data_IF_975562661570
#
_entry.id   IF_975562661570
#
_cell.length_a   1.000
_cell.length_b   1.000
_cell.length_c   1.000
_cell.angle_alpha   90.00
_cell.angle_beta   90.00
_cell.angle_gamma   90.00
#
_symmetry.space_group_name_H-M   'P 1'
#
loop_
_entity.id
_entity.type
_entity.pdbx_description
1 polymer ?
#
# COMPACT_ATOMS: atom_id res chain seq x y z
N UNK A 1 -13.50 17.90 -6.45
CA UNK A 1 -13.69 18.20 -4.86
C UNK A 1 -13.66 16.13 -3.93
N UNK A 2 -14.29 15.53 -4.18
CA UNK A 2 -14.66 14.25 -3.65
C UNK A 2 -13.13 13.99 -2.82
N UNK A 3 -12.08 13.38 -3.87
CA UNK A 3 -10.72 12.72 -4.01
C UNK A 3 -10.00 13.38 -2.82
N UNK A 4 -10.03 15.07 -2.74
CA UNK A 4 -9.40 15.98 -1.57
C UNK A 4 -9.67 15.36 -0.34
N UNK A 5 -10.98 15.48 -0.01
CA UNK A 5 -11.51 14.87 0.92
C UNK A 5 -11.13 13.68 1.49
N UNK A 6 -11.13 12.76 0.64
CA UNK A 6 -10.76 11.47 0.74
C UNK A 6 -9.32 10.69 1.30
N UNK A 7 -8.73 11.79 0.44
CA UNK A 7 -6.97 11.99 0.40
C UNK A 7 -6.47 12.70 1.87
N UNK A 8 -7.25 13.58 2.38
CA UNK A 8 -7.17 14.11 3.90
C UNK A 8 -7.57 13.53 4.61
N UNK A 9 -9.21 12.62 4.56
CA UNK A 9 -9.50 11.63 5.50
C UNK A 9 -8.03 10.33 5.73
N UNK A 10 -7.70 10.11 4.97
CA UNK A 10 -6.96 9.08 4.63
C UNK A 10 -5.60 9.28 5.23
N UNK A 11 -4.93 10.61 5.38
CA UNK A 11 -3.53 11.18 5.79
C UNK A 11 -3.94 11.01 7.48
N UNK A 12 -5.26 12.05 7.96
CA UNK A 12 -5.66 11.98 9.11
C UNK A 12 -5.43 10.43 9.88
N UNK A 13 -6.14 9.71 9.12
CA UNK A 13 -6.28 8.24 10.18
C UNK A 13 -4.75 7.49 9.83
N UNK A 14 -4.09 7.81 9.39
CA UNK A 14 -2.51 7.52 9.13
C UNK A 14 -1.86 8.27 9.92
N UNK A 15 -2.16 9.67 10.41
CA UNK A 15 -1.39 10.08 11.55
C UNK A 15 -1.84 9.87 12.61
N UNK A 16 -3.42 9.78 13.03
CA UNK A 16 -3.83 9.75 14.69
C UNK A 16 -3.42 8.43 14.86
N UNK A 17 -2.88 7.18 13.87
CA UNK A 17 -3.06 5.80 14.68
C UNK A 17 -4.46 5.65 15.08
N UNK A 18 -5.33 5.81 14.85
CA UNK A 18 -6.87 5.50 14.88
C UNK A 18 -7.44 4.45 13.99
N UNK A 19 -6.81 4.16 12.61
CA UNK A 19 -7.03 3.61 11.87
C UNK A 19 -6.81 1.84 12.87
N UNK A 20 -7.20 0.76 12.78
CA UNK A 20 -7.05 -0.27 13.33
C UNK A 20 -6.68 -1.26 12.01
N UNK A 21 -5.58 -1.08 12.01
CA UNK A 21 -4.75 -1.66 10.74
C UNK A 21 -5.23 -3.48 10.54
N UNK A 22 -5.89 -4.08 9.82
CA UNK A 22 -6.32 -5.54 9.21
C UNK A 22 -4.82 -6.33 8.71
N UNK A 23 -3.55 -6.57 9.44
CA UNK A 23 -2.87 -7.26 8.79
C UNK A 23 -3.15 -8.31 8.33
N UNK A 24 -3.21 -8.93 6.91
CA UNK A 24 -2.93 -10.26 6.74
C UNK A 24 -2.13 -10.55 5.88
N UNK A 25 -2.04 -12.03 5.02
CA UNK A 25 -1.14 -12.35 3.92
C UNK A 25 -1.84 -11.69 2.74
N UNK A 26 -1.10 -10.59 2.24
CA UNK A 26 -1.14 -10.50 1.15
C UNK A 26 -0.78 -10.39 -0.04
N UNK A 27 -1.19 -10.93 -1.48
CA UNK A 27 -0.36 -11.01 -1.94
C UNK A 27 -0.59 -9.68 -3.21
N UNK A 28 0.53 -9.23 -3.39
CA UNK A 28 0.91 -7.92 -4.01
C UNK A 28 0.91 -8.09 -5.25
N UNK A 29 1.08 -9.22 -6.16
CA UNK A 29 0.64 -9.16 -7.48
C UNK A 29 -0.30 -8.95 -7.61
N UNK A 30 -1.19 -9.90 -7.37
CA UNK A 30 -3.18 -10.01 -7.40
C UNK A 30 -3.38 -8.47 -7.19
N UNK A 31 -2.82 -7.85 -5.86
CA UNK A 31 -3.25 -6.43 -5.69
C UNK A 31 -2.71 -5.07 -6.85
N UNK A 32 -1.79 -5.62 -7.56
CA UNK A 32 -1.37 -4.84 -8.43
C UNK A 32 -2.05 -4.78 -9.84
N UNK A 33 -2.50 -6.57 -9.82
CA UNK A 33 -3.35 -6.88 -11.00
C UNK A 33 -4.65 -6.08 -11.06
N UNK A 34 -5.07 -5.97 -9.67
CA UNK A 34 -6.53 -5.29 -9.27
C UNK A 34 -6.58 -3.97 -9.94
N UNK A 35 -5.08 -3.00 -9.36
CA UNK A 35 -4.65 -1.99 -9.42
C UNK A 35 -5.07 -1.49 -11.06
N UNK A 36 -4.36 -2.36 -12.00
CA UNK A 36 -4.08 -2.39 -13.59
C UNK A 36 -5.21 -2.46 -13.82
N UNK A 37 -5.86 -3.32 -13.37
CA UNK A 37 -7.24 -3.56 -14.45
C UNK A 37 -8.30 -2.15 -13.96
N UNK A 38 -8.48 -1.44 -12.71
CA UNK A 38 -9.32 -0.65 -12.31
C UNK A 38 -8.61 0.66 -13.12
N UNK A 39 -7.32 1.10 -13.12
CA UNK A 39 -7.11 2.11 -13.77
C UNK A 39 -7.07 1.99 -15.55
N UNK A 40 -7.32 1.03 -16.01
CA UNK A 40 -7.27 0.32 -17.64
C UNK A 40 -7.77 1.41 -18.21
N UNK A 41 -9.80 2.13 -17.56
CA UNK A 41 -9.94 3.07 -18.41
C UNK A 41 -9.92 4.06 -18.60
N UNK A 42 -9.30 5.05 -17.58
CA UNK A 42 -8.08 5.75 -17.76
C UNK A 42 -6.81 6.13 -18.15
N UNK A 43 -6.19 4.87 -18.48
CA UNK A 43 -5.14 4.58 -19.26
C UNK A 43 -5.55 4.64 -20.86
N UNK A 44 -6.44 4.32 -21.03
CA UNK A 44 -7.44 3.93 -22.24
C UNK A 44 -7.74 4.98 -23.03
N UNK A 45 -8.34 5.94 -22.16
CA UNK A 45 -8.93 7.12 -22.10
C UNK A 45 -7.80 8.17 -22.75
N UNK A 46 -6.42 8.22 -22.55
CA UNK A 46 -5.25 8.40 -23.09
C UNK A 46 -4.14 7.97 -23.79
N UNK A 47 -4.28 6.61 -24.25
CA UNK A 47 -3.80 5.75 -25.21
C UNK A 47 -2.58 5.53 -24.62
N UNK A 48 -2.75 4.80 -23.49
CA UNK A 48 -1.53 4.87 -22.31
C UNK A 48 -1.51 3.02 -22.23
N UNK A 49 -0.58 2.53 -22.52
CA UNK A 49 0.02 1.19 -22.42
C UNK A 49 -0.18 0.61 -20.91
N UNK A 50 -0.50 -0.32 -20.24
CA UNK A 50 -0.52 -0.92 -18.82
C UNK A 50 0.17 -2.13 -19.29
N UNK A 51 1.11 -2.48 -18.37
CA UNK A 51 1.90 -3.72 -18.25
C UNK A 51 2.23 -3.77 -17.06
N UNK A 52 2.16 -5.29 -16.77
CA UNK A 52 2.61 -5.31 -15.29
C UNK A 52 3.12 -7.17 -15.59
N UNK A 53 4.84 -6.30 -14.82
CA UNK A 53 5.86 -7.54 -15.34
C UNK A 53 6.07 -8.04 -13.72
N UNK A 54 7.58 -9.01 -13.40
CA UNK A 54 7.96 -9.40 -12.25
C UNK A 54 7.51 -11.04 -12.05
N UNK A 55 7.35 -11.22 -11.02
CA UNK A 55 7.18 -13.00 -10.32
C UNK A 55 5.13 -12.63 -10.00
N UNK A 56 4.97 -14.61 -10.25
CA UNK A 56 3.78 -14.94 -10.31
C UNK A 56 3.22 -14.29 -9.10
N UNK A 57 3.85 -14.72 -7.96
CA UNK A 57 3.41 -14.10 -6.36
C UNK A 57 4.10 -13.95 -5.35
N UNK A 58 4.19 -12.61 -4.71
CA UNK A 58 4.84 -12.15 -4.11
C UNK A 58 4.00 -11.93 -2.77
N UNK A 59 3.87 -12.83 -1.31
CA UNK A 59 3.09 -12.27 -0.16
C UNK A 59 3.91 -11.80 0.81
N UNK A 60 2.98 -10.89 1.40
CA UNK A 60 3.55 -10.09 2.98
C UNK A 60 2.74 -10.20 3.39
N UNK A 61 2.88 -9.74 5.50
CA UNK A 61 1.55 -9.60 5.95
C UNK A 61 1.66 -7.80 5.77
N UNK A 62 0.52 -7.61 5.35
CA UNK A 62 -0.06 -5.97 5.42
C UNK A 62 -1.28 -6.20 5.18
N UNK A 63 -1.89 -4.92 5.68
CA UNK A 63 -3.38 -4.28 5.29
C UNK A 63 -3.45 -4.09 3.81
N UNK A 64 -4.21 -5.03 3.31
CA UNK A 64 -4.65 -5.22 2.03
C UNK A 64 -5.33 -3.74 1.20
N UNK A 65 -5.98 -3.30 2.13
CA UNK A 65 -6.18 -1.66 1.70
C UNK A 65 -4.88 -0.42 1.64
N UNK A 66 -4.05 -0.86 2.14
CA UNK A 66 -3.16 -0.18 2.55
C UNK A 66 -1.73 -0.49 0.74
N UNK A 67 -2.04 -1.59 0.51
CA UNK A 67 -0.92 -1.85 -0.35
C UNK A 67 -1.84 -1.19 -1.64
N UNK A 68 -3.47 -1.54 -1.85
CA UNK A 68 -3.94 -1.07 -3.20
C UNK A 68 -3.65 0.70 -2.76
N UNK A 69 -3.51 1.21 -1.67
CA UNK A 69 -3.44 2.85 -2.18
C UNK A 69 -2.38 3.20 -2.53
N UNK A 70 -1.10 2.51 -2.26
CA UNK A 70 0.23 2.48 -2.87
C UNK A 70 0.45 2.30 -4.32
N UNK A 71 -0.36 1.14 -4.85
CA UNK A 71 -0.55 0.84 -6.10
C UNK A 71 -1.25 1.75 -6.76
N UNK A 72 -2.22 2.30 -6.36
CA UNK A 72 -3.63 3.19 -7.02
C UNK A 72 -2.70 4.51 -7.14
N UNK A 73 -1.85 4.80 -6.23
CA UNK A 73 -1.49 6.17 -6.47
C UNK A 73 -0.31 6.70 -7.10
N UNK A 74 0.59 5.99 -7.55
CA UNK A 74 1.34 5.24 -7.86
C UNK A 74 1.31 5.00 -9.80
N UNK A 75 0.40 4.00 -10.04
CA UNK A 75 -0.30 3.70 -11.41
C UNK A 75 -0.84 5.01 -11.41
N UNK A 76 -1.87 5.62 -11.14
CA UNK A 76 -2.82 6.68 -11.41
C UNK A 76 -1.78 7.75 -11.71
N UNK A 77 -0.59 8.29 -11.31
CA UNK A 77 0.23 9.45 -11.42
C UNK A 77 1.23 8.95 -12.31
N UNK A 78 1.50 8.06 -12.92
CA UNK A 78 2.10 7.16 -14.30
C UNK A 78 1.21 7.58 -15.45
N UNK A 79 -0.51 7.43 -14.81
CA UNK A 79 -1.09 8.10 -16.10
C UNK A 79 -1.09 9.35 -16.39
N UNK A 80 -1.46 9.75 -15.14
CA UNK A 80 -1.77 12.06 -14.87
C UNK A 80 -0.56 12.54 -15.90
N UNK A 81 0.76 12.11 -15.14
CA UNK A 81 1.59 12.63 -15.74
C UNK A 81 2.00 12.39 -17.10
N UNK A 82 1.63 11.28 -18.00
CA UNK A 82 2.25 10.57 -19.51
C UNK A 82 1.66 11.72 -20.17
N UNK A 83 2.46 11.45 -21.54
CA UNK A 83 2.13 11.44 -22.95
C UNK A 83 1.38 10.47 -23.43
N UNK A 84 0.66 11.54 -24.39
CA UNK A 84 -0.60 10.17 -25.20
C UNK A 84 0.85 9.27 -26.21
N UNK A 85 -0.06 7.82 -26.17
CA UNK A 85 0.81 6.86 -27.13
C UNK A 85 2.13 5.69 -25.51
N UNK A 86 1.83 6.91 -24.20
CA UNK A 86 3.20 6.40 -23.46
C UNK A 86 2.64 4.90 -22.87
N UNK A 87 3.73 4.57 -22.18
CA UNK A 87 3.60 3.11 -21.01
C UNK A 87 3.81 3.84 -19.76
N UNK A 88 3.21 2.57 -18.82
CA UNK A 88 3.41 2.11 -17.56
C UNK A 88 3.41 1.02 -17.56
N UNK A 89 4.48 0.52 -16.82
CA UNK A 89 5.12 -0.61 -16.52
C UNK A 89 5.28 -0.75 -14.73
N UNK A 90 4.29 -1.87 -14.25
CA UNK A 90 4.23 -2.32 -12.81
C UNK A 90 5.35 -3.31 -12.74
N UNK A 91 6.35 -2.77 -11.86
CA UNK A 91 6.73 -4.80 -11.31
C UNK A 91 6.68 -5.00 -10.07
N UNK A 92 6.70 -6.57 -9.89
CA UNK A 92 6.42 -6.60 -8.50
C UNK A 92 7.48 -7.68 -7.89
N UNK A 93 8.34 -7.78 -6.89
CA UNK A 93 9.32 -8.32 -6.96
C UNK A 93 9.66 -8.80 -5.44
N UNK A 94 10.13 -9.89 -5.09
CA UNK A 94 10.45 -10.26 -3.89
C UNK A 94 12.02 -10.22 -3.67
N UNK A 95 12.61 -9.62 -2.73
CA UNK A 95 14.29 -8.94 -2.63
C UNK A 95 14.27 -8.62 -0.77
N UNK A 96 15.45 -9.01 -0.49
CA UNK A 96 16.26 -8.76 0.79
C UNK A 96 14.68 -9.07 1.95
N UNK A 97 14.20 -10.22 2.11
CA UNK A 97 13.02 -10.30 2.70
C UNK A 97 11.88 -9.44 2.70
N UNK A 98 11.93 -8.43 1.63
CA UNK A 98 10.32 -7.66 1.85
C UNK A 98 9.80 -7.58 0.53
N UNK A 99 9.35 -6.92 -0.45
CA UNK A 99 8.14 -6.84 -1.37
C UNK A 99 9.18 -5.58 -2.41
N UNK A 100 9.11 -5.31 -3.81
CA UNK A 100 9.79 -4.42 -4.20
C UNK A 100 8.64 -4.11 -5.37
N UNK A 101 7.79 -3.29 -5.28
CA UNK A 101 7.07 -2.49 -6.39
C UNK A 101 7.45 -1.30 -6.70
N UNK A 102 7.93 -1.72 -8.67
CA UNK A 102 8.00 -0.52 -9.48
C UNK A 102 7.25 -0.31 -10.06
N UNK A 103 6.72 1.25 -10.49
CA UNK A 103 5.93 1.71 -11.04
C UNK A 103 6.84 2.87 -11.80
N UNK A 104 7.30 2.26 -13.48
CA UNK A 104 7.89 3.09 -14.26
C UNK A 104 7.01 3.56 -15.74
N UNK A 105 6.92 4.97 -15.94
CA UNK A 105 6.23 5.77 -16.68
C UNK A 105 7.50 6.30 -17.80
N UNK A 106 6.48 6.32 -18.97
CA UNK A 106 7.21 6.96 -20.61
C UNK A 106 6.62 8.55 -20.58
N UNK A 107 5.89 9.31 -19.35
CA UNK A 107 5.84 10.33 -19.05
C UNK A 107 6.78 11.78 -18.98
N UNK A 108 6.16 13.14 -18.89
CA UNK A 108 7.28 14.00 -18.91
C UNK A 108 8.22 14.11 -17.87
N UNK A 109 8.31 13.41 -17.43
CA UNK A 109 9.54 12.91 -15.87
C UNK A 109 9.46 14.09 -15.21
N UNK A 110 10.97 14.12 -14.50
CA UNK A 110 11.03 15.52 -13.67
C UNK A 110 12.24 15.95 -13.65
N UNK A 111 12.76 17.33 -13.41
CA UNK A 111 13.92 18.02 -13.04
C UNK A 111 14.39 17.22 -11.17
N UNK A 112 15.90 17.65 -11.37
CA UNK A 112 16.54 17.46 -9.99
C UNK A 112 15.49 18.01 -8.53
N UNK A 113 15.35 19.47 -8.73
CA UNK A 113 15.01 20.12 -7.83
C UNK A 113 13.08 19.69 -7.77
N UNK A 114 12.54 19.22 -8.96
CA UNK A 114 11.01 18.70 -8.70
C UNK A 114 11.11 17.23 -8.07
N UNK A 115 11.93 16.32 -8.17
CA UNK A 115 11.65 15.68 -7.80
C UNK A 115 12.32 15.46 -6.21
N UNK A 116 12.89 16.37 -5.97
CA UNK A 116 13.15 16.37 -4.30
C UNK A 116 12.39 17.09 -3.63
N UNK A 117 11.09 17.40 -4.02
CA UNK A 117 10.00 18.25 -3.74
C UNK A 117 8.36 17.00 -3.61
N UNK A 118 8.64 16.24 -4.74
CA UNK A 118 7.09 15.54 -5.17
C UNK A 118 6.78 14.61 -3.94
N UNK A 119 7.39 14.40 -3.12
CA UNK A 119 6.80 14.06 -2.01
C UNK A 119 6.29 14.50 -0.40
N UNK A 120 6.24 15.99 -0.67
CA UNK A 120 5.97 17.13 -0.03
C UNK A 120 4.60 16.61 -0.32
N UNK A 121 3.77 17.57 1.16
CA UNK A 121 2.43 17.30 1.05
C UNK A 121 1.96 18.46 0.35
N UNK A 122 0.76 18.55 -0.76
CA UNK A 122 0.22 19.80 -1.53
C UNK A 122 1.05 20.37 -2.00
N UNK A 123 2.18 19.24 -2.79
CA UNK A 123 3.24 19.87 -3.57
C UNK A 123 2.70 19.35 -5.09
N UNK A 124 2.28 20.22 -5.79
CA UNK A 124 2.22 19.84 -7.22
C UNK A 124 3.02 20.91 -8.15
N UNK A 125 3.80 20.27 -9.14
CA UNK A 125 4.72 20.52 -10.16
C UNK A 125 4.22 21.36 -11.14
N UNK A 126 3.86 22.93 -11.76
CA UNK A 126 3.10 22.85 -12.63
C UNK A 126 3.94 23.81 -13.46
N UNK A 127 3.54 22.99 -14.85
CA UNK A 127 4.00 23.36 -16.00
C UNK A 127 3.15 23.53 -17.17
N UNK A 128 3.38 24.03 -18.27
CA UNK A 128 2.17 24.10 -19.44
C UNK A 128 1.58 22.70 -19.53
N UNK A 129 2.44 21.75 -19.19
CA UNK A 129 2.33 19.94 -19.85
C UNK A 129 1.73 19.19 -18.25
N UNK A 130 1.21 20.19 -17.44
CA UNK A 130 0.81 19.62 -16.22
C UNK A 130 0.05 20.61 -15.39
N UNK A 131 -0.69 21.83 -15.89
CA UNK A 131 -1.32 23.17 -14.95
C UNK A 131 -2.79 22.15 -14.66
N UNK A 132 -2.95 21.86 -16.25
CA UNK A 132 -4.20 21.32 -16.46
C UNK A 132 -4.57 19.79 -15.52
N UNK A 133 -3.64 19.05 -15.08
CA UNK A 133 -4.19 17.87 -14.04
C UNK A 133 -4.33 17.60 -12.94
N UNK A 134 -5.85 17.79 -12.73
CA UNK A 134 -6.15 17.77 -11.28
C UNK A 134 -5.35 16.85 -10.56
N UNK A 135 -5.42 17.72 -9.41
CA UNK A 135 -4.91 16.90 -7.72
C UNK A 135 -4.67 17.73 -6.47
N UNK A 136 -4.53 16.83 -5.70
CA UNK A 136 -5.12 17.37 -4.41
C UNK A 136 -3.23 17.41 -4.08
N UNK A 137 -2.31 17.07 -4.23
CA UNK A 137 -0.96 16.97 -4.07
C UNK A 137 -0.71 16.08 -2.77
N UNK A 138 -1.71 15.00 -2.97
CA UNK A 138 -1.05 14.12 -1.12
C UNK A 138 -0.98 12.77 -1.54
N UNK A 139 -1.22 12.20 -2.88
CA UNK A 139 -1.00 10.99 -2.81
C UNK A 139 0.73 10.32 -2.92
N UNK A 140 1.94 11.19 -3.14
CA UNK A 140 2.56 10.25 -2.63
C UNK A 140 3.14 10.88 -1.28
N UNK A 141 2.66 11.71 -0.63
CA UNK A 141 2.92 12.14 0.64
C UNK A 141 1.93 11.03 1.49
N UNK A 142 0.56 10.23 1.06
CA UNK A 142 0.04 9.39 1.60
C UNK A 142 0.85 8.18 1.56
N UNK A 143 1.45 8.08 0.24
CA UNK A 143 2.82 6.68 -0.03
C UNK A 143 3.64 6.56 0.81
N UNK A 144 4.34 7.64 0.99
CA UNK A 144 5.44 8.07 1.83
C UNK A 144 4.57 7.24 3.12
N UNK A 145 4.01 7.80 3.56
CA UNK A 145 3.23 7.38 5.31
C UNK A 145 3.57 5.86 5.74
N UNK A 146 2.69 5.87 4.30
CA UNK A 146 2.20 4.15 4.31
C UNK A 146 3.28 3.26 4.33
N UNK A 147 4.45 3.38 3.45
CA UNK A 147 5.64 2.71 3.24
C UNK A 147 6.63 2.79 4.54
N UNK A 148 6.34 4.09 5.28
CA UNK A 148 6.85 4.23 6.62
C UNK A 148 6.60 3.15 7.04
N UNK A 149 5.00 2.60 7.62
CA UNK A 149 4.34 2.06 8.53
C UNK A 149 5.09 0.33 8.54
N UNK A 150 5.58 0.20 7.39
CA UNK A 150 5.96 -0.92 6.58
C UNK A 150 7.85 -0.90 6.87
N UNK A 151 8.55 -0.27 7.67
CA UNK A 151 9.69 0.04 8.25
C UNK A 151 10.23 -0.16 6.16
N UNK A 152 9.93 0.49 5.56
CA UNK A 152 10.11 1.07 3.68
C UNK A 152 10.79 1.87 3.52
N UNK A 153 11.43 1.89 1.96
CA UNK A 153 11.24 3.43 1.24
C UNK A 153 10.85 2.71 0.19
N UNK A 154 10.76 4.70 -0.05
CA UNK A 154 10.87 5.03 -1.48
C UNK A 154 11.35 6.20 -1.77
N UNK A 155 11.72 5.57 -3.22
CA UNK A 155 12.54 6.48 -4.30
C UNK A 155 12.53 6.71 -5.61
N UNK A 156 13.11 7.55 -6.31
CA UNK A 156 12.34 8.28 -7.73
C UNK A 156 13.31 8.37 -8.34
N UNK A 157 13.46 7.41 -9.82
CA UNK A 157 14.76 8.05 -10.79
C UNK A 157 13.72 8.78 -11.69
N UNK A 158 14.20 9.95 -12.39
CA UNK A 158 13.17 10.66 -12.97
C UNK A 158 14.21 11.61 -14.16
N UNK A 159 13.64 11.87 -14.76
CA UNK A 159 14.70 12.82 -16.35
C UNK A 159 13.09 13.43 -16.84
N UNK A 160 14.00 14.28 -16.97
CA UNK A 160 12.42 15.19 -18.17
C UNK A 160 12.19 14.22 -19.70
N UNK A 161 11.23 14.44 -19.83
CA UNK A 161 10.41 13.65 -21.02
C UNK A 161 11.35 12.52 -21.25
N UNK A 162 11.93 11.98 -20.21
CA UNK A 162 11.92 10.27 -20.86
C UNK A 162 10.81 9.48 -19.33
N UNK A 163 10.29 10.00 -18.62
CA UNK A 163 9.42 9.68 -17.50
C UNK A 163 9.77 9.50 -16.55
N UNK A 164 9.20 8.79 -15.59
CA UNK A 164 9.96 8.23 -14.08
C UNK A 164 9.53 6.95 -13.76
N UNK A 165 11.04 6.83 -12.61
CA UNK A 165 10.30 4.84 -11.89
C UNK A 165 10.62 5.32 -10.57
N UNK A 166 8.84 5.32 -9.90
CA UNK A 166 9.24 5.23 -8.31
C UNK A 166 9.56 3.70 -8.27
N UNK A 167 10.15 3.33 -7.32
CA UNK A 167 10.61 1.88 -6.70
C UNK A 167 10.34 2.73 -4.74
N UNK A 168 9.44 1.37 -4.12
CA UNK A 168 8.64 1.38 -2.88
C UNK A 168 9.15 0.41 -2.69
N UNK A 169 10.14 0.00 -1.58
CA UNK A 169 10.38 -1.41 -0.38
C UNK A 169 10.06 -1.20 0.59
N UNK A 170 8.97 -2.55 0.77
CA UNK A 170 8.42 -3.01 1.94
C UNK A 170 9.44 -3.92 2.66
N UNK A 171 9.45 -4.44 3.91
CA UNK A 171 9.82 -5.10 4.77
C UNK A 171 8.94 -5.96 5.10
N UNK A 172 8.08 -5.76 4.94
CA UNK A 172 6.68 -6.48 6.01
C UNK A 172 6.78 -6.02 7.16
N UNK A 173 5.41 -6.37 8.28
CA UNK A 173 5.72 -6.52 9.65
C UNK A 173 6.05 -7.73 10.08
N UNK A 174 7.25 -7.81 10.42
CA UNK A 174 7.92 -9.29 10.57
C UNK A 174 7.05 -9.85 11.44
N UNK A 175 6.32 -11.16 11.54
CA UNK A 175 5.42 -11.61 12.34
C UNK A 175 6.23 -12.35 13.86
N UNK A 176 7.39 -12.20 13.98
CA UNK A 176 8.06 -12.06 15.37
C UNK A 176 7.67 -10.81 16.17
N UNK A 177 6.82 -11.02 17.33
CA UNK A 177 5.94 -10.40 18.03
C UNK A 177 7.44 -9.95 18.71
N UNK A 178 7.26 -8.37 19.14
CA UNK A 178 8.02 -7.84 20.34
C UNK A 178 7.23 -8.17 21.19
N UNK A 179 7.61 -8.91 22.13
CA UNK A 179 7.31 -9.40 23.64
C UNK A 179 6.44 -7.81 24.25
N UNK A 180 5.05 -8.56 24.41
CA UNK A 180 4.41 -7.57 25.39
C UNK A 180 3.35 -6.78 24.70
N UNK A 181 3.30 -6.78 23.16
CA UNK A 181 2.15 -6.44 22.73
C UNK A 181 0.56 -7.33 22.46
N UNK A 182 -0.61 -7.27 23.16
CA UNK A 182 -1.70 -7.67 23.36
C UNK A 182 -2.68 -7.67 21.88
N UNK A 183 -2.70 -8.57 21.07
CA UNK A 183 -3.58 -8.54 20.02
C UNK A 183 -5.03 -8.69 20.20
N UNK A 184 -5.82 -8.47 19.83
CA UNK A 184 -7.20 -9.08 19.61
C UNK A 184 -7.63 -9.62 18.09
N UNK A 185 -7.60 -10.61 18.24
CA UNK A 185 -7.74 -11.89 17.35
C UNK A 185 -9.45 -12.15 17.20
N UNK A 186 -10.17 -12.33 16.05
CA UNK A 186 -11.15 -12.94 15.43
C UNK A 186 -11.03 -15.06 15.67
N UNK A 187 -12.05 -14.98 16.90
CA UNK A 187 -12.08 -16.78 17.76
C UNK A 187 -12.51 -17.26 16.62
N UNK A 188 -12.41 -17.31 15.31
CA UNK A 188 -12.50 -18.26 14.13
C UNK A 188 -11.33 -19.29 13.98
N UNK A 189 -9.95 -18.92 14.38
CA UNK A 189 -9.35 -20.05 14.31
C UNK A 189 -8.63 -20.43 15.52
N UNK A 190 -8.80 -19.70 16.62
CA UNK A 190 -8.64 -20.56 18.29
C UNK A 190 -9.24 -21.82 18.23
N UNK A 191 -8.72 -23.29 17.92
CA UNK A 191 -9.28 -24.30 18.52
C UNK A 191 -9.15 -24.80 20.05
N UNK A 192 -10.07 -24.02 20.71
CA UNK A 192 -11.26 -24.33 21.68
C UNK A 192 -12.30 -23.43 21.98
N UNK A 193 -13.27 -23.48 21.77
CA UNK A 193 -14.03 -22.16 22.31
C UNK A 193 -14.71 -22.77 23.66
N UNK A 194 -14.88 -22.42 24.66
CA UNK A 194 -15.56 -22.56 25.85
C UNK A 194 -17.17 -22.68 25.46
N UNK A 195 -17.43 -23.96 25.99
CA UNK A 195 -19.05 -24.46 25.08
C UNK A 195 -20.34 -23.34 25.75
N UNK A 196 -20.15 -23.05 26.81
CA UNK A 196 -20.61 -21.98 26.99
C UNK A 196 -21.14 -20.29 25.85
N UNK A 197 -20.20 -20.13 24.96
CA UNK A 197 -20.19 -19.31 24.27
C UNK A 197 -20.26 -19.68 22.57
N UNK A 198 -20.79 -21.20 22.36
CA UNK A 198 -21.01 -21.48 20.65
C UNK A 198 -22.28 -20.40 20.45
N UNK A 199 -21.93 -20.01 18.84
CA UNK A 199 -22.59 -19.45 18.54
C UNK A 199 -22.60 -17.79 18.37
N UNK A 200 -21.68 -17.41 19.21
CA UNK A 200 -21.72 -15.97 19.14
C UNK A 200 -20.12 -15.14 18.87
N UNK A 201 -20.18 -14.46 18.35
CA UNK A 201 -18.66 -13.57 17.56
C UNK A 201 -18.06 -13.12 19.56
N UNK A 202 -16.75 -13.74 19.84
CA UNK A 202 -16.23 -13.42 20.43
C UNK A 202 -14.67 -12.82 20.51
N UNK A 203 -14.14 -11.48 21.06
CA UNK A 203 -13.28 -11.21 20.83
C UNK A 203 -12.38 -12.01 22.37
N UNK A 204 -11.17 -12.19 21.65
CA UNK A 204 -9.93 -13.05 22.80
C UNK A 204 -8.99 -12.02 22.96
N UNK A 205 -8.30 -11.70 24.17
CA UNK A 205 -7.34 -11.35 24.68
C UNK A 205 -6.25 -12.16 24.53
N UNK A 206 -5.22 -12.34 24.62
CA UNK A 206 -4.27 -13.52 24.80
C UNK A 206 -2.72 -12.67 24.83
N UNK A 207 -1.68 -13.83 24.48
CA UNK A 207 -0.25 -13.34 24.53
C UNK A 207 0.01 -14.62 22.97
N UNK A 208 0.58 -14.26 22.13
CA UNK A 208 0.78 -14.94 21.38
C UNK A 208 2.47 -15.29 21.48
N UNK A 209 2.68 -17.11 21.77
CA UNK A 209 3.96 -18.09 22.26
C UNK A 209 4.41 -18.51 20.29
N UNK A 210 5.53 -18.86 20.53
CA UNK A 210 5.84 -19.87 19.31
C UNK A 210 6.18 -20.64 19.87
N UNK A 211 5.87 -22.48 20.04
CA UNK A 211 6.03 -22.77 20.06
C UNK A 211 6.10 -24.26 19.20
N UNK A 212 6.98 -24.95 18.67
CA UNK A 212 7.61 -26.22 17.76
C UNK A 212 7.27 -25.56 16.49
N UNK A 213 7.64 -24.29 16.38
CA UNK A 213 7.47 -23.61 14.65
C UNK A 213 5.87 -23.29 14.48
N UNK A 214 5.07 -23.37 15.70
CA UNK A 214 3.71 -22.80 15.16
C UNK A 214 3.62 -21.78 16.49
N UNK A 215 2.75 -20.75 15.63
CA UNK A 215 1.99 -19.64 16.78
C UNK A 215 0.99 -19.86 17.60
N UNK A 216 0.91 -20.28 18.63
CA UNK A 216 0.10 -20.40 19.60
C UNK A 216 -0.43 -19.70 20.60
N UNK A 217 -1.64 -19.15 20.68
CA UNK A 217 -2.19 -18.32 21.22
C UNK A 217 -2.65 -18.68 22.60
N UNK A 218 -1.71 -18.40 23.65
CA UNK A 218 -2.14 -18.47 25.08
C UNK A 218 -3.38 -17.27 25.51
N UNK A 219 -4.42 -17.66 25.49
CA UNK A 219 -6.17 -17.35 25.68
C UNK A 219 -5.92 -16.82 26.61
N UNK A 220 -5.99 -15.04 27.42
CA UNK A 220 -6.19 -14.69 29.08
C UNK A 220 -7.68 -14.42 29.45
N UNK A 221 -8.46 -13.99 28.51
CA UNK A 221 -9.46 -13.64 28.53
C UNK A 221 -10.18 -13.43 27.57
N UNK A 222 -11.94 -14.34 27.45
CA UNK A 222 -12.75 -14.70 26.68
C UNK A 222 -13.88 -13.10 26.83
N UNK A 223 -14.04 -12.39 25.97
CA UNK A 223 -15.33 -11.39 26.00
C UNK A 223 -16.04 -11.74 24.98
N UNK A 224 -17.66 -11.13 24.75
CA UNK A 224 -18.72 -11.53 23.92
C UNK A 224 -18.30 -10.01 23.51
N UNK A 225 -18.54 -9.85 21.84
CA UNK A 225 -18.05 -9.09 21.50
C UNK A 225 -19.49 -8.12 21.05
N UNK A 226 -20.12 -7.17 21.40
CA UNK A 226 -20.87 -6.40 20.98
C UNK A 226 -21.40 -6.11 19.60
#
# INVERSE_FOLDING_TARGET
>A
MRKLILDLLDLARIESGEKRRRLETVDVVESARAAVANAAPDAAAKAITLRINGESAVSMTADRNEIAMILDNLISNGIKYNREGGAVDVGVFSRDGGVVVQVSDTGFGLNPEEAARIFEEFVRIRTPKTEDILGSGLGLAIVKKIVGLYDGSISLDSRPEQGSTFTVMLKGQSNVPEDGKVYSIAASETGDKPAAMAGKKVSVTGTVAEKDGKMVVEVAEFKEAR
#
